data_IF_975633437815
#
_entry.id   IF_975633437815
#
_cell.length_a   1.000
_cell.length_b   1.000
_cell.length_c   1.000
_cell.angle_alpha   90.00
_cell.angle_beta   90.00
_cell.angle_gamma   90.00
#
_symmetry.space_group_name_H-M   'P 1'
#
loop_
_entity.id
_entity.type
_entity.pdbx_description
1 polymer ?
#
# COMPACT_ATOMS: atom_id res chain seq x y z
N UNK A 1 -13.58 14.28 9.29
CA UNK A 1 -12.69 13.14 9.29
C UNK A 1 -13.28 11.99 8.56
N UNK A 2 -12.46 11.85 7.29
CA UNK A 2 -12.72 10.67 7.18
C UNK A 2 -13.49 9.04 7.44
N UNK A 3 -14.41 8.19 6.43
CA UNK A 3 -14.66 7.25 7.27
C UNK A 3 -13.27 6.52 7.15
N UNK A 4 -13.15 5.56 8.13
CA UNK A 4 -12.21 4.65 8.05
C UNK A 4 -12.09 3.54 6.98
N UNK A 5 -13.42 3.18 6.41
CA UNK A 5 -13.58 2.38 5.32
C UNK A 5 -12.93 2.83 4.14
N UNK A 6 -12.64 4.07 3.76
CA UNK A 6 -11.72 5.16 2.91
C UNK A 6 -10.70 4.35 2.77
N UNK A 7 -10.40 4.90 4.05
CA UNK A 7 -8.63 4.79 4.03
C UNK A 7 -8.40 3.20 3.74
N UNK A 8 -9.41 2.25 4.17
CA UNK A 8 -9.19 0.62 3.96
C UNK A 8 -9.09 0.52 2.55
N UNK A 9 -9.80 1.22 1.64
CA UNK A 9 -10.16 0.66 0.59
C UNK A 9 -9.34 1.23 -0.38
N UNK A 10 -8.47 2.54 -0.18
CA UNK A 10 -7.51 3.38 -0.05
C UNK A 10 -6.48 2.43 -0.31
N UNK A 11 -5.92 1.67 0.93
CA UNK A 11 -4.73 0.77 1.10
C UNK A 11 -5.11 -0.61 0.27
N UNK A 12 -6.06 -1.20 0.33
CA UNK A 12 -6.95 -2.32 -0.94
C UNK A 12 -6.62 -2.18 -2.25
N UNK A 13 -7.06 -1.04 -2.51
CA UNK A 13 -6.74 -0.47 -3.97
C UNK A 13 -5.17 -0.21 -4.30
N UNK A 14 -4.41 0.04 -3.87
CA UNK A 14 -3.00 0.21 -3.30
C UNK A 14 -2.28 -1.23 -3.93
N UNK A 15 -2.47 -2.30 -2.93
CA UNK A 15 -2.47 -3.11 -2.88
C UNK A 15 -2.84 -3.83 -4.34
N UNK A 16 -3.89 -3.86 -4.62
CA UNK A 16 -3.96 -4.40 -5.78
C UNK A 16 -3.41 -3.86 -7.07
N UNK A 17 -3.32 -2.61 -6.95
CA UNK A 17 -2.44 -2.03 -8.55
C UNK A 17 -1.18 -2.19 -8.25
N UNK A 18 -0.71 -2.67 -7.27
CA UNK A 18 0.97 -3.02 -6.94
C UNK A 18 1.01 -4.62 -7.81
N UNK A 19 -0.04 -5.33 -7.24
CA UNK A 19 -0.05 -6.55 -7.48
C UNK A 19 -0.07 -7.01 -9.27
N UNK A 20 -0.98 -5.86 -9.56
CA UNK A 20 -1.28 -5.85 -11.08
C UNK A 20 -0.35 -5.20 -11.98
N UNK A 21 0.73 -4.55 -11.29
CA UNK A 21 1.50 -4.11 -12.30
C UNK A 21 2.70 -4.95 -12.28
N UNK A 22 2.83 -6.12 -11.36
CA UNK A 22 4.21 -7.25 -11.27
C UNK A 22 3.82 -8.31 -11.33
N UNK A 23 2.49 -8.83 -11.26
CA UNK A 23 2.39 -10.26 -11.47
C UNK A 23 2.91 -10.54 -12.88
N UNK A 24 2.93 -10.20 -13.82
CA UNK A 24 3.21 -10.85 -15.27
C UNK A 24 4.74 -10.30 -15.55
N UNK A 25 5.72 -9.81 -14.33
CA UNK A 25 6.80 -9.14 -14.53
C UNK A 25 7.61 -10.16 -14.07
N UNK A 26 8.63 -10.82 -14.58
CA UNK A 26 9.72 -11.44 -13.82
C UNK A 26 10.57 -10.34 -12.96
N UNK A 27 10.97 -10.96 -11.99
CA UNK A 27 12.17 -9.40 -11.09
C UNK A 27 12.85 -8.80 -12.01
N UNK A 28 13.80 -9.96 -12.96
CA UNK A 28 14.68 -8.77 -13.36
C UNK A 28 14.21 -7.61 -14.57
N UNK A 29 13.02 -8.01 -15.51
CA UNK A 29 12.38 -7.64 -15.93
C UNK A 29 11.83 -6.24 -14.99
N UNK A 30 10.90 -6.28 -14.04
CA UNK A 30 11.13 -5.33 -12.95
C UNK A 30 11.97 -4.44 -12.42
N UNK A 31 13.15 -4.95 -12.35
CA UNK A 31 14.01 -3.98 -11.92
C UNK A 31 14.95 -2.61 -13.07
N UNK A 32 14.54 -3.33 -14.21
CA UNK A 32 15.09 -2.21 -15.20
C UNK A 32 14.13 -1.52 -15.85
N UNK A 33 12.65 -1.76 -15.35
CA UNK A 33 11.57 -0.81 -15.65
C UNK A 33 10.94 0.17 -14.84
N UNK A 34 12.26 1.45 -14.98
CA UNK A 34 11.55 2.96 -13.99
C UNK A 34 10.14 2.88 -14.16
N UNK A 35 9.72 3.06 -15.17
CA UNK A 35 7.94 3.51 -14.92
C UNK A 35 7.39 2.61 -13.61
N UNK A 36 7.57 1.08 -13.94
CA UNK A 36 6.74 0.38 -13.56
C UNK A 36 7.03 0.65 -11.28
N UNK A 37 8.84 0.13 -11.78
CA UNK A 37 8.87 0.62 -9.97
C UNK A 37 8.79 1.97 -9.21
N UNK A 38 8.55 2.95 -10.14
CA UNK A 38 7.87 4.80 -9.89
C UNK A 38 6.43 4.28 -9.35
N UNK A 39 5.62 3.53 -10.91
CA UNK A 39 4.06 3.50 -10.32
C UNK A 39 3.50 2.44 -9.08
N UNK A 40 4.83 1.31 -8.62
CA UNK A 40 4.80 0.60 -7.58
C UNK A 40 5.41 1.51 -5.96
N UNK A 41 6.00 2.72 -6.14
CA UNK A 41 6.46 3.14 -5.28
C UNK A 41 5.61 4.17 -4.89
N UNK A 42 5.02 4.57 -5.55
CA UNK A 42 3.96 5.84 -5.86
C UNK A 42 2.67 5.00 -5.13
N UNK A 43 2.40 3.66 -4.98
CA UNK A 43 0.95 3.13 -4.39
C UNK A 43 1.30 2.81 -3.12
N UNK A 44 2.76 2.33 -2.86
CA UNK A 44 3.12 2.08 -1.50
C UNK A 44 2.66 2.86 -0.86
N UNK A 45 3.38 4.47 -1.34
CA UNK A 45 3.34 5.80 -0.82
C UNK A 45 1.54 6.17 -0.19
N UNK A 46 0.74 5.79 -1.52
CA UNK A 46 -0.98 5.97 -1.02
C UNK A 46 -1.13 5.29 0.24
N UNK A 47 -0.46 3.35 0.08
CA UNK A 47 -0.77 2.54 1.16
C UNK A 47 -0.17 3.20 2.51
N UNK A 48 1.10 4.16 2.74
CA UNK A 48 1.64 4.13 3.76
C UNK A 48 1.22 5.16 4.22
N UNK A 49 -0.11 6.41 3.40
CA UNK A 49 -0.14 7.20 4.40
C UNK A 49 -1.67 7.24 4.56
N UNK A 50 -2.65 6.46 3.56
CA UNK A 50 -3.90 5.56 3.89
C UNK A 50 -3.62 5.11 5.47
N UNK A 51 -2.37 4.11 5.76
CA UNK A 51 -2.78 3.12 6.88
C UNK A 51 -2.23 4.27 8.39
N UNK A 52 -1.63 5.27 7.97
CA UNK A 52 -1.23 6.33 8.97
C UNK A 52 -2.95 6.86 9.45
N UNK A 53 -3.69 7.33 8.53
CA UNK A 53 -5.24 7.86 8.69
C UNK A 53 -5.57 6.80 9.66
N UNK A 54 -5.53 5.57 9.37
CA UNK A 54 -6.64 4.12 9.71
C UNK A 54 -6.63 4.63 11.42
N UNK A 55 -8.09 4.71 11.96
CA UNK A 55 -8.08 5.34 13.69
C UNK A 55 -7.38 3.55 14.36
N UNK A 56 -6.94 4.27 15.67
CA UNK A 56 -6.75 2.72 16.92
C UNK A 56 -7.27 1.73 16.94
N UNK A 57 -8.95 1.88 17.01
CA UNK A 57 -9.78 0.99 17.09
C UNK A 57 -9.91 0.15 15.84
N UNK A 58 -9.71 0.85 14.66
CA UNK A 58 -9.88 -0.44 13.79
C UNK A 58 -8.62 -1.02 13.72
N UNK A 59 -6.95 -0.53 13.89
CA UNK A 59 -5.56 -1.23 14.05
C UNK A 59 -5.85 -2.07 15.01
N UNK A 60 -6.64 -1.92 16.06
CA UNK A 60 -6.23 -3.20 17.03
C UNK A 60 -7.49 -4.16 16.86
N UNK A 61 -8.19 -4.22 15.57
CA UNK A 61 -9.50 -5.52 15.61
C UNK A 61 -8.50 -6.22 14.42
N UNK A 62 -6.94 -5.89 13.76
CA UNK A 62 -6.12 -6.34 13.16
C UNK A 62 -4.55 -6.13 13.50
N UNK A 63 -4.70 -6.88 14.61
CA UNK A 63 -2.98 -6.62 15.42
C UNK A 63 -1.71 -7.51 14.53
N UNK A 64 -2.26 -8.23 14.12
CA UNK A 64 -1.84 -8.86 12.97
C UNK A 64 -0.95 -8.44 11.97
N UNK A 65 -1.55 -7.58 11.89
CA UNK A 65 -1.00 -6.57 10.57
C UNK A 65 0.14 -5.54 10.84
N UNK A 66 1.58 -5.22 9.89
CA UNK A 66 2.18 -4.35 10.58
C UNK A 66 2.13 -2.92 10.31
N UNK A 67 1.39 -2.47 10.71
CA UNK A 67 0.92 -0.91 10.58
C UNK A 67 2.32 0.00 11.13
N UNK A 68 2.91 -0.40 11.72
CA UNK A 68 4.30 0.59 11.45
C UNK A 68 5.03 0.36 10.38
N UNK A 69 5.22 -0.82 9.90
CA UNK A 69 6.33 -0.77 8.63
C UNK A 69 5.13 -0.39 7.32
N UNK A 70 4.31 -0.59 7.43
CA UNK A 70 3.20 0.04 6.10
C UNK A 70 2.99 1.79 6.09
N UNK A 71 3.13 2.08 7.42
CA UNK A 71 3.28 3.89 7.86
C UNK A 71 4.56 4.16 7.36
N UNK A 72 5.86 3.60 7.48
CA UNK A 72 7.14 3.72 7.52
C UNK A 72 7.50 3.68 6.04
N UNK A 73 6.34 3.30 4.82
CA UNK A 73 6.99 3.23 3.61
C UNK A 73 6.97 4.59 3.13
N UNK A 74 8.51 5.14 2.61
CA UNK A 74 8.51 6.80 1.80
C UNK A 74 9.75 6.59 0.93
#
# INVERSE_FOLDING_TARGET
MRSPLLYLSEMLNASRNINDFVQSMEKETFLKDEKTKSAVTHQLLILGEASKAVPVDVKLRAPNLDWKGMAGMR
#
